data_IF_696782864499
#
_entry.id   IF_696782864499
#
_cell.length_a   1.000
_cell.length_b   1.000
_cell.length_c   1.000
_cell.angle_alpha   90.00
_cell.angle_beta   90.00
_cell.angle_gamma   90.00
#
_symmetry.space_group_name_H-M   'P 1'
#
loop_
_entity.id
_entity.type
_entity.pdbx_description
1 polymer ?
#
# COMPACT_ATOMS: atom_id res chain seq x y z
N UNK A 1 11.44 -81.39 4.72
CA UNK A 1 10.85 -81.02 3.15
C UNK A 1 11.92 -79.49 2.85
N UNK A 2 12.02 -79.69 1.74
CA UNK A 2 13.01 -78.81 1.03
C UNK A 2 14.11 -78.18 1.16
N UNK A 3 15.43 -78.21 0.40
CA UNK A 3 16.76 -77.87 0.07
C UNK A 3 16.73 -77.45 -0.86
N UNK A 4 17.00 -76.11 -1.97
CA UNK A 4 18.59 -76.18 -1.28
C UNK A 4 19.29 -74.69 -1.80
N UNK A 5 20.35 -74.81 -1.03
CA UNK A 5 21.77 -73.91 -1.82
C UNK A 5 21.33 -72.10 -1.49
N UNK A 6 22.75 -71.44 -0.96
CA UNK A 6 23.80 -71.46 -0.86
C UNK A 6 24.60 -70.18 -0.55
N UNK A 7 25.64 -69.53 -0.45
CA UNK A 7 27.20 -70.53 -0.06
C UNK A 7 28.19 -70.25 1.17
N UNK A 8 28.87 -70.67 1.75
CA UNK A 8 30.20 -69.86 2.44
C UNK A 8 29.84 -69.25 3.77
N UNK A 9 31.10 -69.17 4.62
CA UNK A 9 32.05 -69.81 5.56
C UNK A 9 31.79 -69.09 6.74
N UNK A 10 31.93 -69.62 7.65
CA UNK A 10 32.95 -70.55 8.37
C UNK A 10 34.17 -69.22 8.82
N UNK A 11 35.09 -69.15 9.81
CA UNK A 11 34.65 -70.02 11.37
C UNK A 11 35.77 -68.84 12.69
N UNK A 12 34.91 -69.74 13.31
CA UNK A 12 35.44 -68.92 14.93
C UNK A 12 36.69 -69.61 15.16
N UNK A 13 38.05 -69.43 16.06
CA UNK A 13 37.21 -68.07 17.30
C UNK A 13 38.12 -67.77 18.62
N UNK A 14 37.86 -66.97 19.04
CA UNK A 14 38.73 -66.71 20.53
C UNK A 14 40.53 -66.38 20.45
N UNK A 15 41.05 -65.20 20.64
CA UNK A 15 41.30 -64.92 21.67
C UNK A 15 42.49 -63.66 21.93
N UNK A 16 43.11 -63.42 23.34
CA UNK A 16 43.99 -62.34 23.51
C UNK A 16 44.66 -61.24 22.95
N UNK A 17 44.67 -60.35 23.86
CA UNK A 17 46.07 -59.37 23.86
C UNK A 17 46.61 -59.51 25.06
N UNK A 18 47.61 -58.59 24.63
CA UNK A 18 47.70 -57.68 24.27
C UNK A 18 49.27 -57.13 23.34
N UNK A 19 50.18 -55.91 22.80
CA UNK A 19 51.22 -55.32 23.53
C UNK A 19 51.53 -54.34 22.07
N UNK A 20 52.56 -53.56 22.37
CA UNK A 20 53.73 -53.00 21.48
C UNK A 20 54.11 -53.11 20.21
N UNK A 21 54.17 -51.47 19.73
CA UNK A 21 55.40 -51.67 18.56
C UNK A 21 55.75 -50.59 17.41
N UNK A 22 56.46 -49.73 17.75
CA UNK A 22 56.36 -48.87 16.24
C UNK A 22 56.99 -49.07 15.04
N UNK A 23 55.99 -48.77 14.02
CA UNK A 23 57.13 -48.34 12.49
C UNK A 23 56.35 -47.94 11.27
N UNK A 24 56.27 -46.91 11.14
CA UNK A 24 56.32 -45.84 9.68
C UNK A 24 56.58 -46.29 8.27
N UNK A 25 55.94 -45.43 7.51
CA UNK A 25 55.92 -45.38 6.05
C UNK A 25 54.69 -46.78 5.10
N UNK A 26 54.70 -46.12 3.76
CA UNK A 26 54.69 -44.63 3.02
C UNK A 26 53.57 -44.58 2.08
N UNK A 27 53.68 -43.10 2.12
CA UNK A 27 53.07 -42.62 0.47
C UNK A 27 51.92 -43.24 -0.28
N UNK A 28 50.90 -43.23 -1.05
CA UNK A 28 50.82 -42.33 -2.18
C UNK A 28 49.64 -40.77 -2.58
N UNK A 29 49.83 -39.70 -3.17
CA UNK A 29 49.01 -39.19 -3.33
C UNK A 29 47.86 -39.16 -4.32
N UNK A 30 46.58 -38.55 -4.09
CA UNK A 30 45.93 -37.91 -4.94
C UNK A 30 45.53 -36.87 -5.04
N UNK A 31 46.03 -35.49 -5.89
CA UNK A 31 45.40 -33.94 -5.72
C UNK A 31 44.40 -33.75 -6.25
N UNK A 32 43.08 -33.43 -5.05
CA UNK A 32 42.20 -32.19 -5.94
C UNK A 32 42.00 -31.02 -6.23
N UNK A 33 42.29 -30.65 -7.08
CA UNK A 33 42.06 -29.42 -7.37
C UNK A 33 41.11 -28.13 -6.47
N UNK A 34 41.27 -27.53 -5.88
CA UNK A 34 40.33 -26.54 -5.34
C UNK A 34 40.68 -25.72 -6.03
N UNK A 35 39.28 -25.47 -7.06
CA UNK A 35 39.54 -24.07 -7.50
C UNK A 35 38.80 -22.52 -6.86
N UNK A 36 39.54 -21.64 -6.88
CA UNK A 36 39.11 -20.40 -6.17
C UNK A 36 38.52 -19.70 -6.85
N UNK A 37 37.49 -18.97 -6.24
CA UNK A 37 36.61 -18.39 -6.67
C UNK A 37 35.41 -18.02 -5.64
N UNK A 38 36.00 -17.55 -4.50
CA UNK A 38 34.48 -16.92 -3.35
C UNK A 38 35.36 -15.64 -2.93
N UNK A 39 34.76 -14.58 -3.49
CA UNK A 39 34.90 -13.49 -3.27
C UNK A 39 35.24 -13.33 -1.45
N UNK A 40 36.23 -12.87 -1.31
CA UNK A 40 36.41 -12.21 0.04
C UNK A 40 36.07 -10.69 0.14
N UNK A 41 34.77 -10.09 0.72
CA UNK A 41 34.22 -9.16 1.06
C UNK A 41 33.97 -9.55 2.49
N UNK A 42 35.34 -8.56 3.30
CA UNK A 42 35.00 -8.39 4.52
C UNK A 42 34.93 -6.94 4.45
N UNK A 43 33.72 -7.41 5.23
CA UNK A 43 32.70 -6.17 5.45
C UNK A 43 32.88 -6.07 6.58
N UNK A 44 33.89 -5.31 7.18
CA UNK A 44 33.64 -4.82 8.96
C UNK A 44 32.22 -4.77 9.66
N UNK A 45 31.39 -5.32 9.71
CA UNK A 45 30.06 -5.74 10.92
C UNK A 45 30.42 -4.25 12.07
N UNK A 46 30.77 -2.77 11.36
CA UNK A 46 30.76 -2.25 12.43
C UNK A 46 28.86 -2.61 12.52
N UNK A 47 28.54 -2.66 14.48
CA UNK A 47 27.44 -2.68 14.91
C UNK A 47 26.76 -1.33 15.47
N UNK A 48 25.59 -1.09 14.02
CA UNK A 48 25.31 0.02 13.99
C UNK A 48 23.97 -0.84 14.37
N UNK A 49 22.52 -0.42 15.32
CA UNK A 49 22.00 -1.29 15.91
C UNK A 49 20.32 -1.31 14.73
N UNK A 50 19.94 -1.99 15.59
CA UNK A 50 18.30 -2.22 14.44
C UNK A 50 17.06 -0.65 14.06
N UNK A 51 18.17 0.23 13.88
CA UNK A 51 17.49 1.44 13.14
C UNK A 51 17.72 1.87 12.06
N UNK A 52 19.02 1.49 11.76
CA UNK A 52 19.22 1.80 10.32
C UNK A 52 18.55 1.01 9.31
N UNK A 53 18.00 0.14 9.42
CA UNK A 53 16.49 -0.91 8.56
C UNK A 53 15.48 0.07 8.51
N UNK A 54 15.10 0.61 9.22
CA UNK A 54 14.42 0.71 9.53
C UNK A 54 13.65 2.27 8.56
N UNK A 55 14.66 3.00 8.91
CA UNK A 55 14.89 4.56 8.34
C UNK A 55 15.40 4.26 6.86
N UNK A 56 15.69 3.06 6.34
CA UNK A 56 15.99 2.92 4.63
C UNK A 56 15.09 2.45 4.04
N UNK A 57 13.73 1.78 4.85
CA UNK A 57 12.80 1.14 3.81
C UNK A 57 11.88 2.45 4.35
N UNK A 58 11.78 3.36 5.54
CA UNK A 58 10.66 4.53 5.47
C UNK A 58 11.16 5.71 4.19
N UNK A 59 12.47 5.92 3.63
CA UNK A 59 12.78 6.84 3.05
C UNK A 59 12.78 6.90 1.77
N UNK A 60 12.47 5.48 1.21
CA UNK A 60 12.30 4.74 -0.41
C UNK A 60 10.82 4.77 -0.46
N UNK A 61 10.06 4.71 0.95
CA UNK A 61 8.10 4.73 0.92
C UNK A 61 8.04 6.11 0.43
N UNK A 62 8.29 7.09 1.41
CA UNK A 62 8.12 8.32 1.13
C UNK A 62 8.85 8.80 -0.17
N UNK A 63 9.66 8.74 -0.70
CA UNK A 63 10.24 8.99 -1.93
C UNK A 63 9.17 8.67 -3.53
N UNK A 64 7.83 7.48 -3.13
CA UNK A 64 7.82 6.57 -3.82
C UNK A 64 6.26 7.67 -4.26
N UNK A 65 5.89 7.71 -3.10
CA UNK A 65 4.16 8.82 -2.42
C UNK A 65 4.60 10.36 -3.03
N UNK A 66 5.75 10.60 -2.57
CA UNK A 66 6.11 12.09 -3.17
C UNK A 66 6.50 12.30 -4.48
N UNK A 67 6.77 11.00 -5.51
CA UNK A 67 6.57 11.37 -6.56
C UNK A 67 5.22 11.15 -7.41
N UNK A 68 4.53 10.17 -6.85
CA UNK A 68 3.30 9.83 -7.08
C UNK A 68 2.03 10.93 -7.13
N UNK A 69 2.40 11.64 -5.41
CA UNK A 69 1.83 13.28 -5.24
C UNK A 69 2.12 14.20 -6.21
N UNK A 70 3.34 14.25 -6.36
CA UNK A 70 4.15 15.45 -7.42
C UNK A 70 3.32 15.13 -8.49
N UNK A 71 3.08 14.00 -9.57
CA UNK A 71 2.17 14.02 -10.94
C UNK A 71 1.11 14.00 -10.61
N UNK A 72 0.35 13.43 -9.56
CA UNK A 72 -1.64 14.04 -9.42
C UNK A 72 -1.25 15.41 -9.11
N UNK A 73 -0.42 16.41 -8.49
CA UNK A 73 -0.73 17.80 -8.53
C UNK A 73 -0.59 18.09 -9.98
N UNK A 74 0.65 17.69 -10.50
CA UNK A 74 0.70 18.35 -11.97
C UNK A 74 -0.36 18.30 -12.93
N UNK A 75 -1.38 17.04 -13.07
CA UNK A 75 -2.38 16.52 -13.73
C UNK A 75 -3.43 17.40 -12.84
N UNK A 76 -3.84 17.31 -11.96
CA UNK A 76 -4.67 18.19 -11.52
C UNK A 76 -4.60 19.81 -11.96
N UNK A 77 -3.09 20.55 -11.67
CA UNK A 77 -2.85 21.74 -11.80
C UNK A 77 -3.02 21.93 -13.21
N UNK A 78 -2.81 21.11 -14.08
CA UNK A 78 -3.16 21.42 -16.13
C UNK A 78 -4.65 21.15 -16.01
N UNK A 79 -5.42 20.17 -15.17
CA UNK A 79 -6.54 20.37 -15.56
C UNK A 79 -7.27 21.66 -15.07
N UNK A 80 -7.08 22.09 -14.26
CA UNK A 80 -7.75 23.22 -13.42
C UNK A 80 -7.40 24.46 -14.36
N UNK A 81 -6.20 24.82 -15.11
CA UNK A 81 -6.03 25.58 -15.77
C UNK A 81 -6.94 25.54 -17.40
N UNK A 82 -6.69 23.98 -18.00
CA UNK A 82 -7.54 23.64 -19.05
C UNK A 82 -9.22 24.02 -18.69
N UNK A 83 -9.52 24.12 -17.45
CA UNK A 83 -11.11 24.09 -17.29
C UNK A 83 -11.13 25.75 -16.98
N UNK A 84 -10.72 26.43 -16.45
CA UNK A 84 -10.69 27.62 -16.45
C UNK A 84 -10.52 28.36 -17.65
N UNK A 85 -9.79 28.15 -18.56
CA UNK A 85 -9.49 28.52 -19.48
C UNK A 85 -10.91 28.02 -20.55
N UNK A 86 -11.81 26.87 -20.20
CA UNK A 86 -13.06 26.77 -21.05
C UNK A 86 -14.25 27.01 -20.28
N UNK A 87 -14.12 27.81 -19.36
CA UNK A 87 -15.12 27.76 -18.10
C UNK A 87 -16.42 28.16 -18.70
N UNK A 88 -16.39 29.41 -20.12
CA UNK A 88 -17.26 29.87 -20.72
C UNK A 88 -18.45 29.03 -21.15
N UNK A 89 -17.50 27.59 -21.46
CA UNK A 89 -18.06 26.48 -21.68
C UNK A 89 -18.37 25.56 -20.88
N UNK A 90 -18.68 25.94 -19.67
CA UNK A 90 -18.91 24.88 -18.54
C UNK A 90 -20.53 25.82 -18.33
N UNK A 91 -20.98 24.65 -17.98
CA UNK A 91 -22.73 25.01 -17.52
C UNK A 91 -22.68 24.42 -15.89
N UNK A 92 -24.24 25.01 -15.49
CA UNK A 92 -24.73 24.51 -13.81
C UNK A 92 -24.65 26.02 -13.41
N UNK A 93 -24.54 25.70 -11.92
CA UNK A 93 -23.99 26.70 -10.95
C UNK A 93 -23.03 27.20 -10.74
N UNK A 94 -22.94 28.54 -11.03
CA UNK A 94 -21.44 29.30 -10.79
C UNK A 94 -21.42 30.07 -9.51
N UNK A 95 -20.21 30.11 -9.16
CA UNK A 95 -19.54 30.73 -8.02
C UNK A 95 -18.44 31.88 -8.12
N UNK A 96 -17.49 30.78 -8.42
CA UNK A 96 -15.92 32.10 -8.77
C UNK A 96 -15.07 31.15 -9.55
N UNK A 97 -14.85 31.49 -10.86
CA UNK A 97 -14.28 30.90 -12.05
C UNK A 97 -13.01 30.38 -12.06
N UNK A 98 -11.97 30.50 -10.41
CA UNK A 98 -11.28 29.82 -10.57
C UNK A 98 -11.72 28.42 -9.67
N UNK A 99 -12.25 29.13 -8.26
CA UNK A 99 -12.74 27.74 -7.47
C UNK A 99 -13.66 26.58 -8.12
N UNK A 100 -14.34 27.07 -9.16
CA UNK A 100 -15.05 26.09 -9.80
C UNK A 100 -14.68 25.19 -10.98
N UNK A 101 -13.46 25.74 -11.04
CA UNK A 101 -12.52 24.98 -12.32
C UNK A 101 -11.99 23.71 -11.00
N UNK A 102 -11.48 24.34 -10.09
CA UNK A 102 -10.91 23.61 -9.38
C UNK A 102 -11.72 22.57 -8.89
N UNK A 103 -12.65 22.68 -7.96
CA UNK A 103 -13.93 21.35 -7.43
C UNK A 103 -13.89 20.96 -8.64
N UNK A 104 -14.50 21.39 -9.88
CA UNK A 104 -14.82 20.61 -10.73
C UNK A 104 -13.82 19.39 -11.24
N UNK A 105 -12.53 20.04 -11.39
CA UNK A 105 -11.34 18.96 -11.42
C UNK A 105 -11.17 17.73 -10.21
N UNK A 106 -10.98 18.50 -8.93
CA UNK A 106 -11.11 17.43 -8.01
C UNK A 106 -12.14 16.33 -7.57
N UNK A 107 -13.61 17.22 -7.48
CA UNK A 107 -14.71 16.10 -7.83
C UNK A 107 -15.23 15.22 -9.15
N UNK A 108 -13.97 15.59 -10.17
CA UNK A 108 -14.22 14.48 -11.49
C UNK A 108 -12.40 13.03 -10.85
N UNK A 109 -11.80 14.03 -10.85
CA UNK A 109 -10.62 13.17 -10.60
C UNK A 109 -10.63 12.04 -9.17
N UNK A 110 -11.91 12.34 -8.21
CA UNK A 110 -12.21 11.52 -6.98
C UNK A 110 -13.50 10.69 -7.18
N UNK A 111 -13.68 10.70 -8.28
CA UNK A 111 -14.96 10.10 -9.33
C UNK A 111 -15.87 10.34 -8.60
N UNK A 112 -16.01 11.10 -7.85
CA UNK A 112 -17.98 11.95 -6.89
C UNK A 112 -18.73 12.47 -8.13
N UNK A 113 -18.19 12.86 -9.19
CA UNK A 113 -19.23 13.21 -10.22
C UNK A 113 -20.50 13.89 -10.27
N UNK A 114 -20.42 14.98 -9.58
CA UNK A 114 -21.81 15.75 -9.01
C UNK A 114 -22.88 15.99 -9.91
N UNK A 115 -21.97 16.54 -11.38
CA UNK A 115 -22.95 16.96 -12.27
C UNK A 115 -23.65 18.37 -11.94
N UNK A 116 -23.04 19.22 -10.96
CA UNK A 116 -23.73 20.56 -10.40
C UNK A 116 -23.21 21.57 -11.54
N UNK A 117 -21.42 21.06 -12.01
CA UNK A 117 -20.81 21.87 -13.06
C UNK A 117 -20.93 20.89 -14.05
N UNK A 118 -21.06 20.92 -15.41
CA UNK A 118 -20.91 20.08 -16.26
C UNK A 118 -20.34 20.73 -17.79
N UNK A 119 -19.50 19.99 -18.84
CA UNK A 119 -19.19 20.73 -19.99
C UNK A 119 -20.13 20.64 -20.87
N UNK A 120 -20.76 21.73 -21.38
CA UNK A 120 -21.92 22.10 -22.15
C UNK A 120 -21.26 21.76 -23.48
N UNK A 121 -20.22 22.30 -23.99
CA UNK A 121 -19.84 22.33 -25.63
C UNK A 121 -18.98 21.17 -26.08
N UNK A 122 -18.66 20.82 -27.32
CA UNK A 122 -18.39 19.48 -27.73
C UNK A 122 -16.82 19.56 -27.39
N UNK A 123 -16.23 21.18 -27.54
CA UNK A 123 -14.77 21.17 -27.18
C UNK A 123 -14.61 20.77 -25.64
N UNK A 124 -15.06 21.45 -24.82
CA UNK A 124 -15.49 21.73 -22.83
C UNK A 124 -15.69 19.62 -22.72
N UNK A 125 -16.39 19.29 -23.60
CA UNK A 125 -16.60 17.85 -23.53
C UNK A 125 -15.63 16.77 -23.97
N UNK A 126 -15.09 17.31 -24.78
CA UNK A 126 -13.95 15.96 -25.63
C UNK A 126 -12.68 16.78 -24.46
N UNK A 127 -12.50 17.44 -24.28
CA UNK A 127 -11.22 17.73 -22.85
C UNK A 127 -12.03 17.11 -21.69
N UNK A 128 -13.17 17.35 -21.07
CA UNK A 128 -13.33 16.09 -20.06
C UNK A 128 -13.62 14.78 -20.31
N UNK A 129 -13.69 14.07 -21.43
CA UNK A 129 -13.25 12.72 -21.75
C UNK A 129 -11.89 12.59 -21.52
N UNK A 130 -10.76 13.45 -22.10
CA UNK A 130 -9.58 13.20 -21.74
C UNK A 130 -8.88 12.86 -20.23
N UNK A 131 -9.50 14.16 -19.76
CA UNK A 131 -9.46 14.58 -18.38
C UNK A 131 -9.18 13.37 -17.59
N UNK A 132 -11.04 12.81 -17.90
CA UNK A 132 -11.19 11.58 -17.24
C UNK A 132 -10.42 10.13 -17.31
N UNK A 133 -10.11 9.61 -18.79
CA UNK A 133 -9.44 8.74 -19.39
C UNK A 133 -7.96 9.27 -18.47
N UNK A 134 -7.27 10.06 -18.67
CA UNK A 134 -6.13 10.13 -17.75
C UNK A 134 -5.87 10.26 -16.42
N UNK A 135 -7.37 10.12 -15.70
CA UNK A 135 -7.58 10.58 -14.29
C UNK A 135 -7.72 8.73 -13.47
N UNK A 136 -8.34 7.98 -14.50
CA UNK A 136 -8.49 6.47 -14.31
C UNK A 136 -7.24 6.09 -14.45
N UNK A 137 -6.39 6.20 -15.50
CA UNK A 137 -5.30 5.73 -15.55
C UNK A 137 -4.10 5.77 -14.35
N UNK A 138 -3.88 7.12 -13.80
CA UNK A 138 -3.84 7.53 -12.38
C UNK A 138 -3.97 6.80 -11.33
N UNK A 139 -5.50 6.73 -10.88
CA UNK A 139 -5.66 6.05 -10.12
C UNK A 139 -5.52 4.69 -9.69
N UNK A 140 -5.78 4.11 -11.54
CA UNK A 140 -5.22 2.61 -11.78
C UNK A 140 -3.38 2.28 -11.27
N UNK A 141 -2.68 3.22 -11.12
CA UNK A 141 -1.10 3.04 -11.25
C UNK A 141 -1.05 3.11 -9.74
N UNK A 142 -1.84 4.34 -9.02
CA UNK A 142 -1.81 4.41 -7.71
C UNK A 142 -2.11 2.83 -6.93
N UNK A 143 -3.60 2.68 -7.26
CA UNK A 143 -3.97 1.36 -6.71
C UNK A 143 -3.03 0.11 -6.85
N UNK A 144 -2.28 -0.28 -8.38
CA UNK A 144 -1.47 -1.16 -8.21
C UNK A 144 -0.12 -0.95 -7.53
N UNK A 145 0.70 0.60 -7.16
CA UNK A 145 1.58 0.52 -6.09
C UNK A 145 1.39 0.07 -4.62
N UNK A 146 0.15 0.44 -4.36
CA UNK A 146 -0.44 0.35 -2.96
C UNK A 146 -0.59 -1.37 -2.92
N UNK A 147 -1.14 -1.83 -3.73
CA UNK A 147 -1.33 -3.10 -4.57
C UNK A 147 0.28 -3.62 -3.65
N UNK A 148 1.07 -3.83 -4.60
CA UNK A 148 2.37 -4.15 -4.48
C UNK A 148 3.05 -4.04 -3.47
N UNK A 149 2.69 -2.64 -2.37
CA UNK A 149 2.87 -2.52 -1.43
C UNK A 149 2.39 -3.16 -0.13
N UNK A 150 1.52 -3.60 -0.35
CA UNK A 150 0.63 -5.06 0.44
C UNK A 150 0.81 -5.67 0.66
N UNK A 151 0.97 -6.22 -0.61
CA UNK A 151 1.91 -8.04 -0.81
C UNK A 151 3.13 -8.01 -0.33
N UNK A 152 4.04 -6.97 -0.64
CA UNK A 152 5.08 -6.70 0.45
C UNK A 152 5.18 -6.74 1.59
N UNK A 153 4.40 -6.18 2.13
CA UNK A 153 4.29 -5.86 3.45
C UNK A 153 3.57 -7.53 4.16
N UNK A 154 3.11 -7.91 3.62
CA UNK A 154 2.46 -9.69 4.13
C UNK A 154 3.45 -10.82 3.93
N UNK A 155 4.26 -10.61 2.80
CA UNK A 155 5.35 -11.60 2.29
C UNK A 155 6.70 -11.16 4.02
N UNK A 156 6.86 -9.95 4.13
CA UNK A 156 7.77 -9.86 5.22
C UNK A 156 7.33 -10.28 6.63
N UNK A 157 6.21 -9.74 6.86
CA UNK A 157 5.28 -11.03 7.89
C UNK A 157 5.10 -12.28 8.01
N UNK A 158 5.05 -13.00 7.28
CA UNK A 158 4.88 -14.70 6.97
C UNK A 158 6.37 -15.07 6.93
N UNK A 159 6.95 -14.86 6.55
CA UNK A 159 8.58 -14.77 6.60
C UNK A 159 9.13 -14.91 7.86
N UNK A 160 8.83 -13.56 8.71
CA UNK A 160 8.96 -13.12 9.98
C UNK A 160 8.37 -14.23 10.99
N UNK A 161 6.84 -14.68 10.79
CA UNK A 161 6.33 -15.14 11.22
C UNK A 161 6.97 -16.98 11.53
N UNK A 162 7.38 -17.18 10.39
CA UNK A 162 8.26 -18.89 9.99
C UNK A 162 9.30 -19.36 10.63
N UNK A 163 10.35 -18.05 10.65
CA UNK A 163 11.99 -18.04 10.97
C UNK A 163 11.36 -17.92 12.61
N UNK A 164 10.70 -17.21 13.35
CA UNK A 164 9.67 -17.30 14.70
C UNK A 164 9.47 -18.31 15.47
N UNK A 165 8.45 -19.17 14.42
CA UNK A 165 8.14 -20.52 14.98
C UNK A 165 9.17 -21.75 14.73
N UNK A 166 10.33 -21.45 14.09
CA UNK A 166 11.26 -22.25 14.04
C UNK A 166 12.25 -22.54 15.38
N UNK A 167 12.02 -21.45 16.33
CA UNK A 167 13.17 -21.24 17.44
C UNK A 167 12.29 -21.08 18.49
N UNK A 168 10.68 -21.22 19.11
CA UNK A 168 10.25 -22.01 20.14
C UNK A 168 8.93 -22.40 20.17
N UNK A 169 9.26 -23.74 21.22
CA UNK A 169 7.94 -24.42 21.21
C UNK A 169 6.73 -23.76 21.67
N UNK A 170 5.20 -24.50 21.62
CA UNK A 170 4.10 -24.37 21.89
C UNK A 170 4.04 -23.26 23.65
N UNK A 171 3.66 -22.41 23.56
CA UNK A 171 2.58 -21.75 24.35
C UNK A 171 1.93 -20.41 24.30
N UNK A 172 0.76 -20.32 23.93
CA UNK A 172 -0.45 -19.77 24.03
C UNK A 172 -0.35 -18.07 24.60
N UNK A 173 0.55 -17.13 24.86
CA UNK A 173 0.73 -16.13 25.46
C UNK A 173 0.30 -14.81 24.60
N UNK A 174 0.39 -15.08 23.33
CA UNK A 174 0.37 -14.04 22.06
C UNK A 174 -0.86 -14.04 21.39
N UNK A 175 -1.77 -14.93 21.31
CA UNK A 175 -3.05 -14.85 20.91
C UNK A 175 -4.10 -13.75 21.41
N UNK A 176 -4.00 -12.84 23.21
CA UNK A 176 -4.84 -12.34 23.23
C UNK A 176 -4.51 -10.58 23.11
N UNK A 177 -3.08 -10.04 22.28
CA UNK A 177 -2.28 -8.96 21.74
C UNK A 177 -2.93 -8.91 20.28
N UNK A 178 -2.80 -9.41 19.75
CA UNK A 178 -2.78 -9.59 18.38
C UNK A 178 -4.05 -9.19 17.61
N UNK A 179 -4.73 -9.45 18.38
CA UNK A 179 -6.31 -9.64 18.14
C UNK A 179 -6.94 -8.00 18.40
N UNK A 180 -6.39 -7.93 19.35
CA UNK A 180 -6.83 -6.16 19.78
C UNK A 180 -5.81 -5.34 19.27
N UNK A 181 -4.69 -5.36 18.45
CA UNK A 181 -4.06 -4.46 17.60
C UNK A 181 -5.02 -3.92 15.72
N UNK A 182 -5.79 -5.15 15.59
CA UNK A 182 -6.44 -5.03 14.75
C UNK A 182 -8.13 -4.30 14.88
N UNK A 183 -8.53 -4.59 15.85
CA UNK A 183 -9.68 -4.51 16.60
C UNK A 183 -9.32 -2.46 16.95
N UNK A 184 -8.43 -1.76 17.33
CA UNK A 184 -8.05 -0.78 17.60
C UNK A 184 -7.87 0.13 16.43
N UNK A 185 -7.62 -0.38 15.27
CA UNK A 185 -7.06 0.14 13.91
C UNK A 185 -9.30 0.63 13.52
N UNK A 186 -9.57 -0.48 13.37
CA UNK A 186 -10.71 -0.43 12.76
C UNK A 186 -11.53 0.65 13.87
N UNK A 187 -11.56 0.50 14.90
CA UNK A 187 -11.86 1.78 15.59
C UNK A 187 -11.40 3.06 15.30
N UNK A 188 -10.80 3.45 15.12
CA UNK A 188 -9.62 4.38 15.02
C UNK A 188 -10.02 5.25 13.49
N UNK A 189 -10.56 4.00 12.43
CA UNK A 189 -10.92 4.33 11.13
C UNK A 189 -12.51 4.70 11.05
N UNK A 190 -13.16 3.79 11.96
CA UNK A 190 -14.07 4.41 12.10
C UNK A 190 -14.65 5.38 12.88
N UNK A 191 -14.15 6.13 14.00
CA UNK A 191 -13.75 7.39 14.69
C UNK A 191 -13.63 8.45 13.48
N UNK A 192 -12.66 8.00 12.73
CA UNK A 192 -12.23 9.22 11.68
C UNK A 192 -13.38 9.13 10.68
N UNK A 193 -14.11 8.04 10.41
CA UNK A 193 -15.03 8.64 9.21
C UNK A 193 -16.19 9.23 9.80
N UNK A 194 -16.42 8.70 11.13
CA UNK A 194 -17.79 9.57 12.13
C UNK A 194 -17.31 10.71 12.29
N UNK A 195 -16.42 11.34 12.52
CA UNK A 195 -15.64 13.08 12.75
C UNK A 195 -15.77 13.63 11.65
N UNK A 196 -15.53 12.98 9.80
CA UNK A 196 -15.89 13.57 8.65
C UNK A 196 -17.13 13.48 8.14
N UNK A 197 -17.86 12.70 8.86
CA UNK A 197 -19.57 13.02 8.86
C UNK A 197 -20.03 13.76 9.66
N UNK A 198 -19.95 13.99 10.31
CA UNK A 198 -20.32 15.19 11.67
C UNK A 198 -20.01 16.58 11.07
N UNK A 199 -18.57 16.87 10.80
CA UNK A 199 -17.48 17.98 10.52
C UNK A 199 -18.51 18.04 9.68
N UNK A 200 -18.49 17.35 8.00
CA UNK A 200 -19.03 17.69 7.10
C UNK A 200 -20.77 18.46 7.45
N UNK A 201 -21.38 17.14 7.73
CA UNK A 201 -22.76 17.49 8.25
C UNK A 201 -23.08 19.19 8.63
N UNK A 202 -22.29 19.30 9.91
CA UNK A 202 -22.83 20.31 10.58
C UNK A 202 -22.09 21.84 9.65
N UNK A 203 -21.27 21.69 8.93
CA UNK A 203 -20.63 22.65 7.81
C UNK A 203 -21.74 22.67 6.80
N UNK A 204 -22.14 21.95 6.14
CA UNK A 204 -23.57 22.21 5.15
C UNK A 204 -24.46 22.59 5.50
N UNK A 205 -25.22 22.16 7.17
CA UNK A 205 -26.10 22.53 7.51
C UNK A 205 -26.37 24.41 7.70
N UNK A 206 -25.02 24.59 8.37
CA UNK A 206 -24.81 26.17 8.64
C UNK A 206 -24.27 27.14 7.60
N UNK A 207 -23.44 26.31 6.50
CA UNK A 207 -23.23 27.25 5.23
C UNK A 207 -23.88 27.18 3.57
N UNK A 208 -24.29 25.96 3.54
CA UNK A 208 -24.82 25.25 2.64
C UNK A 208 -27.00 25.54 2.56
N UNK A 209 -27.19 25.61 4.11
CA UNK A 209 -28.37 26.01 5.02
C UNK A 209 -29.31 24.70 4.44
N UNK A 210 -28.86 23.50 4.19
CA UNK A 210 -29.52 22.32 4.26
C UNK A 210 -30.00 22.02 5.07
N UNK A 211 -31.20 20.98 4.91
CA UNK A 211 -31.79 20.13 5.93
C UNK A 211 -30.94 19.31 6.21
N UNK A 212 -30.89 18.80 7.64
CA UNK A 212 -29.90 17.76 8.64
C UNK A 212 -29.96 16.37 7.76
N UNK A 213 -31.09 16.07 7.46
CA UNK A 213 -31.02 14.46 6.63
C UNK A 213 -30.32 15.12 5.12
N UNK A 214 -30.59 16.09 4.61
CA UNK A 214 -30.25 16.38 3.04
C UNK A 214 -28.75 16.65 3.10
N UNK A 215 -27.91 17.43 4.46
CA UNK A 215 -26.90 17.38 4.56
C UNK A 215 -25.53 16.22 4.89
N UNK A 216 -26.58 15.27 5.85
CA UNK A 216 -26.21 13.82 6.22
C UNK A 216 -26.02 13.00 4.70
N UNK A 217 -27.03 12.93 4.07
CA UNK A 217 -26.81 12.60 2.49
C UNK A 217 -25.91 12.79 1.88
N UNK A 218 -25.81 14.11 1.60
CA UNK A 218 -25.09 14.72 0.89
C UNK A 218 -23.03 14.30 1.09
N UNK A 219 -22.97 14.12 2.50
CA UNK A 219 -21.64 13.86 2.63
C UNK A 219 -21.87 12.59 2.96
N UNK A 220 -22.43 11.40 3.18
CA UNK A 220 -22.39 10.22 2.96
C UNK A 220 -22.34 9.85 1.13
N UNK A 221 -22.65 10.46 0.28
CA UNK A 221 -22.25 10.68 -0.94
C UNK A 221 -20.94 11.06 -1.48
N UNK A 222 -20.53 12.11 -0.51
CA UNK A 222 -19.46 12.30 -0.78
C UNK A 222 -18.36 11.44 -0.28
N UNK A 223 -18.74 10.48 0.64
CA UNK A 223 -17.61 9.86 1.54
C UNK A 223 -17.41 8.75 0.50
N UNK A 224 -18.09 8.22 0.00
CA UNK A 224 -18.79 7.10 -0.91
C UNK A 224 -18.38 6.79 -1.64
N UNK A 225 -18.17 8.42 -2.61
CA UNK A 225 -18.08 8.83 -4.09
C UNK A 225 -18.93 8.50 -4.95
N UNK A 226 -19.82 8.37 -4.32
CA UNK A 226 -21.31 8.10 -5.31
C UNK A 226 -22.10 9.37 -5.64
N UNK A 227 -21.82 10.31 -5.20
CA UNK A 227 -22.16 11.74 -5.82
C UNK A 227 -23.08 12.74 -6.31
N UNK A 228 -24.72 11.86 -6.20
CA UNK A 228 -25.77 11.31 -6.78
C UNK A 228 -26.25 13.23 -7.49
N UNK A 229 -25.71 14.00 -7.02
CA UNK A 229 -25.77 15.32 -7.75
C UNK A 229 -27.13 16.60 -7.46
N UNK A 230 -28.18 15.39 -6.74
CA UNK A 230 -29.15 16.29 -6.24
C UNK A 230 -29.27 17.22 -5.05
N UNK A 231 -28.27 16.99 -4.19
CA UNK A 231 -27.88 18.05 -3.28
C UNK A 231 -25.92 17.62 -3.51
N UNK A 232 -25.95 19.24 -3.62
CA UNK A 232 -24.14 19.94 -3.69
C UNK A 232 -24.16 20.90 -3.33
N UNK A 233 -22.60 20.99 -3.20
CA UNK A 233 -21.51 22.39 -2.49
C UNK A 233 -22.32 23.82 -3.53
N UNK A 234 -23.07 24.50 -3.16
CA UNK A 234 -23.38 25.50 -4.37
C UNK A 234 -23.34 26.97 -3.84
N UNK A 235 -22.71 26.99 -3.04
CA UNK A 235 -22.04 27.86 -2.31
C UNK A 235 -20.00 28.08 -2.57
N UNK A 236 -19.58 29.28 -2.67
CA UNK A 236 -18.26 29.85 -2.87
C UNK A 236 -17.57 28.68 -2.09
N UNK A 237 -18.00 29.24 -0.48
CA UNK A 237 -17.21 28.52 0.60
C UNK A 237 -17.45 27.13 0.60
N UNK A 238 -18.44 26.74 0.54
CA UNK A 238 -18.78 24.99 0.30
C UNK A 238 -17.96 24.55 -0.38
N UNK A 239 -18.34 25.04 -2.00
CA UNK A 239 -16.67 24.35 -2.64
C UNK A 239 -15.59 24.56 -2.28
N UNK A 240 -15.25 25.44 -1.81
CA UNK A 240 -13.74 25.13 -1.44
C UNK A 240 -13.29 24.63 -0.23
N UNK A 241 -14.44 24.19 0.56
CA UNK A 241 -14.36 23.67 2.25
C UNK A 241 -14.25 22.00 1.06
N UNK A 242 -15.20 21.77 0.29
CA UNK A 242 -15.29 20.49 -0.49
C UNK A 242 -14.26 20.38 -1.21
N UNK A 243 -13.53 20.96 -1.84
CA UNK A 243 -12.09 20.72 -2.71
C UNK A 243 -11.14 20.13 -1.40
N UNK A 244 -10.95 20.74 0.03
CA UNK A 244 -9.72 20.57 0.65
C UNK A 244 -10.66 19.17 1.06
N UNK A 245 -11.76 19.13 1.53
CA UNK A 245 -12.07 17.81 2.43
C UNK A 245 -12.40 16.44 1.43
N UNK A 246 -12.70 16.58 0.18
CA UNK A 246 -12.53 15.35 -0.71
C UNK A 246 -10.83 15.06 -0.91
N UNK A 247 -10.15 15.87 -0.79
CA UNK A 247 -8.91 15.89 -0.87
C UNK A 247 -8.21 15.42 0.44
N UNK A 248 -8.73 15.11 1.35
CA UNK A 248 -8.16 15.15 2.72
C UNK A 248 -9.03 13.47 3.00
N UNK A 249 -9.80 13.17 2.32
CA UNK A 249 -10.69 11.67 2.24
C UNK A 249 -9.62 10.57 1.61
N UNK A 250 -8.94 11.27 0.52
CA UNK A 250 -8.50 11.01 -0.48
C UNK A 250 -6.64 10.25 -0.06
N UNK A 251 -6.39 11.24 1.42
CA UNK A 251 -4.59 10.54 1.53
C UNK A 251 -4.78 9.15 2.68
#
# INVERSE_FOLDING_TARGET
MENPNNLKESLLPSSLEPSHGHHQKAVVKRRFRRCRSAPLTDRVVNGDGPASSSETMHRSMNLSLTKVAGFLSIYLGVGVICFYALEPQIAGKKTSHVVDAFYFCVVTMTTVGYGDLFPESVLAKLVACAFVFLGMALVGIILSEGADYLVEKQEVLLVSTLHAHQKLGPSDFMKGIETNKTAYKCLLVFIFLLVLIITGTTFLALVEKLDFVDAFYCVCATITTLGYGDRSFSTEAGRIFAVFWILEIGR
#
